data_IF_627362689079
#
_entry.id   IF_627362689079
#
_cell.length_a   1.000
_cell.length_b   1.000
_cell.length_c   1.000
_cell.angle_alpha   90.00
_cell.angle_beta   90.00
_cell.angle_gamma   90.00
#
_symmetry.space_group_name_H-M   'P 1'
#
loop_
_entity.id
_entity.type
_entity.pdbx_description
1 polymer ?
#
# COMPACT_ATOMS: atom_id res chain seq x y z
N UNK A 1 3.84 -4.29 29.75
CA UNK A 1 4.56 -4.06 28.92
C UNK A 1 4.28 -4.31 27.18
N UNK A 2 4.09 -2.92 26.65
CA UNK A 2 3.69 -3.32 25.42
C UNK A 2 4.53 -3.75 24.48
N UNK A 3 3.93 -5.18 23.62
CA UNK A 3 5.13 -5.71 23.01
C UNK A 3 5.18 -5.01 21.64
N UNK A 4 5.84 -4.40 21.19
CA UNK A 4 5.91 -3.68 20.01
C UNK A 4 6.04 -5.19 19.08
N UNK A 5 5.29 -5.38 17.96
CA UNK A 5 5.27 -6.57 17.51
C UNK A 5 6.39 -6.18 16.38
N UNK A 6 7.52 -6.10 16.68
CA UNK A 6 8.39 -6.06 15.87
C UNK A 6 9.39 -6.72 14.65
N UNK A 7 8.88 -7.97 15.01
CA UNK A 7 9.09 -9.37 14.09
C UNK A 7 7.84 -9.02 12.97
N UNK A 8 6.85 -8.62 12.89
CA UNK A 8 6.02 -8.69 11.92
C UNK A 8 5.94 -7.45 11.22
N UNK A 9 7.35 -6.57 11.51
CA UNK A 9 8.04 -5.09 10.20
C UNK A 9 9.32 -5.53 9.97
N UNK A 10 10.01 -6.59 10.26
CA UNK A 10 11.32 -6.98 9.96
C UNK A 10 11.84 -6.76 8.69
N UNK A 11 10.57 -7.16 7.58
CA UNK A 11 11.02 -7.16 5.72
C UNK A 11 10.05 -5.76 5.62
N UNK A 12 10.62 -5.67 4.18
CA UNK A 12 9.88 -4.50 3.63
C UNK A 12 8.75 -5.57 2.71
N UNK A 13 8.67 -6.33 2.49
CA UNK A 13 7.02 -7.31 2.07
C UNK A 13 6.32 -7.00 3.42
N UNK A 14 6.55 -7.26 4.79
CA UNK A 14 5.65 -7.34 5.39
C UNK A 14 5.55 -5.46 5.98
N UNK A 15 6.13 -4.82 6.14
CA UNK A 15 5.86 -3.40 6.14
C UNK A 15 4.93 -2.80 5.41
N UNK A 16 4.98 -3.57 3.67
CA UNK A 16 4.85 -2.81 2.95
C UNK A 16 2.76 -3.65 3.21
N UNK A 17 2.70 -5.00 3.53
CA UNK A 17 1.32 -5.47 3.64
C UNK A 17 0.40 -4.81 4.64
N UNK A 18 1.31 -4.54 5.99
CA UNK A 18 0.73 -3.65 7.39
C UNK A 18 0.10 -2.44 6.46
N UNK A 19 1.02 -1.81 5.77
CA UNK A 19 1.25 -0.04 5.27
C UNK A 19 -0.62 -0.32 4.54
N UNK A 20 -0.28 -1.11 3.84
CA UNK A 20 -1.58 -1.21 2.91
C UNK A 20 -3.44 -1.68 3.19
N UNK A 21 -2.56 -2.90 4.42
CA UNK A 21 -4.41 -2.64 5.58
C UNK A 21 -4.19 -1.68 6.00
N UNK A 22 -3.54 -1.08 6.97
CA UNK A 22 -3.78 0.25 7.74
C UNK A 22 -4.41 1.45 7.28
N UNK A 23 -3.27 1.42 5.54
CA UNK A 23 -3.87 2.87 5.19
C UNK A 23 -5.60 2.24 4.00
N UNK A 24 -5.68 1.25 3.21
CA UNK A 24 -6.48 0.32 2.36
C UNK A 24 -7.18 -0.67 2.98
N UNK A 25 -8.00 -0.60 4.09
CA UNK A 25 -8.61 -1.32 4.55
C UNK A 25 -9.74 -2.34 3.89
N UNK A 26 -10.28 -1.37 3.34
CA UNK A 26 -11.14 -2.08 2.12
C UNK A 26 -10.36 -2.81 0.84
N UNK A 27 -8.93 -2.53 0.76
CA UNK A 27 -8.14 -2.81 -0.65
C UNK A 27 -8.09 -1.37 -1.05
N UNK A 28 -7.23 -1.66 -2.31
CA UNK A 28 -6.61 -0.55 -3.41
C UNK A 28 -7.63 -0.23 -3.95
N UNK A 29 -8.30 1.47 -4.57
CA UNK A 29 -9.35 1.58 -4.55
C UNK A 29 -9.22 3.43 -5.68
N UNK A 30 -9.76 3.25 -6.64
CA UNK A 30 -9.40 4.41 -7.14
C UNK A 30 -10.90 5.37 -6.22
N UNK A 31 -10.09 6.91 -5.71
CA UNK A 31 -11.66 7.51 -4.60
C UNK A 31 -12.76 8.21 -6.13
N UNK A 32 -12.35 7.77 -7.08
CA UNK A 32 -13.23 8.47 -8.70
C UNK A 32 -14.10 6.63 -8.60
N UNK A 33 -14.03 5.51 -8.29
CA UNK A 33 -14.80 5.00 -8.67
C UNK A 33 -14.09 3.71 -9.94
N UNK A 34 -12.88 4.05 -10.46
CA UNK A 34 -12.53 3.22 -11.58
C UNK A 34 -11.75 2.07 -11.19
N UNK A 35 -12.35 1.05 -12.16
CA UNK A 35 -11.42 -0.45 -11.80
C UNK A 35 -9.89 -0.14 -11.69
N UNK A 36 -9.19 -0.55 -10.57
CA UNK A 36 -7.81 -0.80 -10.97
C UNK A 36 -7.43 -2.22 -11.70
N UNK A 37 -6.40 -2.22 -12.79
CA UNK A 37 -5.91 -3.22 -13.20
C UNK A 37 -5.24 -4.01 -12.21
N UNK A 38 -5.39 -5.76 -12.77
CA UNK A 38 -4.42 -6.26 -12.40
C UNK A 38 -3.01 -6.31 -12.26
N UNK A 39 -2.50 -5.29 -13.26
CA UNK A 39 -1.01 -5.29 -13.07
C UNK A 39 -0.96 -3.40 -12.78
N UNK A 40 -1.79 -3.19 -11.81
CA UNK A 40 -1.85 -1.89 -11.11
C UNK A 40 -0.53 -1.27 -10.46
N UNK A 41 0.70 -1.77 -10.77
CA UNK A 41 1.60 -1.26 -9.82
C UNK A 41 1.62 -0.03 -9.13
N UNK A 42 2.38 0.52 -8.08
CA UNK A 42 2.32 2.15 -7.31
C UNK A 42 3.05 2.90 -8.80
N UNK A 43 2.32 3.93 -8.74
CA UNK A 43 3.22 4.86 -9.84
C UNK A 43 4.30 5.67 -8.54
N UNK A 44 5.67 5.23 -8.40
CA UNK A 44 6.25 5.84 -7.68
C UNK A 44 7.24 6.74 -8.43
N UNK A 45 7.26 7.75 -8.03
CA UNK A 45 8.40 8.60 -8.83
C UNK A 45 9.69 8.92 -7.54
N UNK A 46 9.45 9.05 -6.04
CA UNK A 46 10.04 9.26 -5.50
C UNK A 46 10.06 8.24 -4.16
N UNK A 47 11.65 7.60 -3.95
CA UNK A 47 11.70 6.20 -3.76
C UNK A 47 10.51 6.13 -1.98
N UNK A 48 10.04 4.59 -2.31
CA UNK A 48 10.24 4.18 -0.90
C UNK A 48 10.17 4.32 0.64
N UNK A 49 9.16 4.41 1.50
CA UNK A 49 7.97 2.82 1.55
C UNK A 49 6.92 3.86 1.33
N UNK A 50 6.17 4.44 1.14
CA UNK A 50 5.07 5.05 0.99
C UNK A 50 4.90 5.06 -0.26
N UNK A 51 3.93 4.33 -1.07
CA UNK A 51 3.76 4.23 -2.53
C UNK A 51 2.54 5.45 -2.77
N UNK A 52 2.82 6.47 -4.28
CA UNK A 52 1.97 6.96 -4.52
C UNK A 52 1.38 5.61 -5.41
N UNK A 53 -0.58 5.37 -5.30
CA UNK A 53 -1.42 4.63 -6.04
C UNK A 53 -1.77 5.46 -6.91
N UNK A 54 -1.75 5.64 -8.24
CA UNK A 54 -2.71 6.62 -9.64
C UNK A 54 -3.19 5.69 -10.26
N UNK A 55 -4.34 5.53 -10.44
CA UNK A 55 -5.27 5.13 -11.50
C UNK A 55 -5.02 4.90 -12.70
N UNK A 56 -5.43 4.76 -13.83
CA UNK A 56 -4.79 4.70 -15.18
C UNK A 56 -5.35 5.74 -15.89
N UNK A 57 -6.37 5.85 -15.06
CA UNK A 57 -7.81 6.59 -16.20
C UNK A 57 -7.79 8.42 -15.36
N UNK A 58 -6.68 8.61 -14.17
CA UNK A 58 -6.82 9.67 -13.21
C UNK A 58 -5.07 9.03 -12.49
#
# INVERSE_FOLDING_TARGET
MIGFPADELLSEEECYRYLKRSLHPEGLACPNGHELPDDQAPHDRRRAPIMDYRCREC
#
